data_IF_558641508978
#
_entry.id   IF_558641508978
#
_cell.length_a   1.000
_cell.length_b   1.000
_cell.length_c   1.000
_cell.angle_alpha   90.00
_cell.angle_beta   90.00
_cell.angle_gamma   90.00
#
_symmetry.space_group_name_H-M   'P 1'
#
loop_
_entity.id
_entity.type
_entity.pdbx_description
1 polymer ?
#
# COMPACT_ATOMS: atom_id res chain seq x y z
N UNK A 1 -8.20 23.16 -4.73
CA UNK A 1 -8.12 21.65 -4.97
C UNK A 1 -7.31 20.57 -4.74
N UNK A 2 -7.82 18.95 -5.04
CA UNK A 2 -7.45 17.80 -4.43
C UNK A 2 -6.55 17.46 -5.28
N UNK A 3 -5.80 16.84 -4.90
CA UNK A 3 -4.89 15.88 -5.78
C UNK A 3 -5.16 14.59 -5.33
N UNK A 4 -5.89 13.85 -7.07
CA UNK A 4 -5.72 12.41 -6.97
C UNK A 4 -4.53 11.37 -6.97
N UNK A 5 -4.54 10.38 -6.49
CA UNK A 5 -3.31 9.90 -6.49
C UNK A 5 -3.96 8.07 -7.12
N UNK A 6 -3.54 7.36 -7.65
CA UNK A 6 -4.29 6.32 -8.16
C UNK A 6 -2.80 5.19 -8.58
N UNK A 7 -2.90 3.78 -7.90
CA UNK A 7 -1.68 3.46 -8.38
C UNK A 7 -1.13 2.17 -6.53
N UNK A 8 -0.48 1.88 -6.99
CA UNK A 8 0.11 0.44 -5.89
C UNK A 8 -0.49 1.09 -4.31
N UNK A 9 -0.57 -0.03 -3.60
CA UNK A 9 -0.82 -0.14 -2.45
C UNK A 9 -0.65 -1.18 -1.45
N UNK A 10 0.46 -1.60 -1.21
CA UNK A 10 0.78 -3.31 -0.43
C UNK A 10 1.41 -3.05 1.02
N UNK A 11 1.75 -4.07 1.26
CA UNK A 11 2.27 -4.31 2.25
C UNK A 11 4.03 -4.93 1.95
N UNK A 12 4.44 -4.69 2.57
CA UNK A 12 6.45 -5.13 2.69
C UNK A 12 6.56 -5.80 3.83
N UNK A 13 6.75 -6.71 3.75
CA UNK A 13 7.18 -7.52 4.69
C UNK A 13 8.69 -7.68 4.87
N UNK A 14 9.47 -7.07 5.69
CA UNK A 14 10.79 -6.10 6.56
C UNK A 14 11.31 -7.34 7.08
N UNK A 15 12.23 -8.48 6.92
CA UNK A 15 12.95 -8.88 8.25
C UNK A 15 13.50 -8.19 8.79
N UNK A 16 13.41 -8.31 10.35
CA UNK A 16 13.96 -7.71 11.25
C UNK A 16 15.50 -8.89 12.06
N UNK A 17 16.46 -8.08 12.73
CA UNK A 17 17.82 -8.90 13.07
C UNK A 17 17.55 -10.46 13.67
N UNK A 18 16.24 -10.29 14.31
CA UNK A 18 15.76 -11.89 14.60
C UNK A 18 15.30 -12.68 13.87
N UNK A 19 15.20 -12.37 11.96
CA UNK A 19 14.48 -13.27 11.08
C UNK A 19 13.15 -13.22 11.32
N UNK A 20 12.63 -12.39 11.75
CA UNK A 20 11.35 -12.47 11.54
C UNK A 20 10.58 -11.45 10.59
N UNK A 21 9.87 -11.23 9.97
CA UNK A 21 8.96 -10.35 8.90
C UNK A 21 8.05 -9.32 9.84
N UNK A 22 8.17 -8.43 9.31
CA UNK A 22 6.88 -7.36 10.09
C UNK A 22 6.76 -6.51 8.72
N UNK A 23 5.25 -6.35 8.81
CA UNK A 23 4.20 -6.04 7.90
C UNK A 23 4.70 -4.30 7.44
N UNK A 24 4.84 -3.58 6.71
CA UNK A 24 4.67 -2.03 6.57
C UNK A 24 3.80 -2.10 5.43
N UNK A 25 3.17 -0.51 5.57
CA UNK A 25 2.62 0.00 4.39
C UNK A 25 3.43 0.74 3.59
N UNK A 26 3.44 0.00 2.07
CA UNK A 26 4.57 0.69 1.06
C UNK A 26 3.60 0.88 -0.13
N UNK A 27 4.40 1.13 -0.99
CA UNK A 27 3.59 1.41 -2.65
C UNK A 27 4.45 2.74 -2.79
N UNK A 28 4.91 3.19 -3.97
CA UNK A 28 4.96 4.60 -4.10
C UNK A 28 4.00 5.49 -4.34
N UNK A 29 2.85 4.66 -4.75
CA UNK A 29 2.08 5.96 -5.14
C UNK A 29 0.99 5.93 -3.95
N UNK A 30 1.01 5.21 -2.69
CA UNK A 30 0.61 5.27 -1.27
C UNK A 30 1.25 6.08 -0.44
N UNK A 31 2.44 5.59 -0.96
CA UNK A 31 3.45 6.97 0.47
C UNK A 31 3.55 8.22 -0.11
N UNK A 32 3.13 8.40 -1.82
CA UNK A 32 3.19 10.17 -2.33
C UNK A 32 1.73 10.78 -1.76
N UNK A 33 0.55 9.92 -1.53
CA UNK A 33 -0.27 10.57 -0.95
C UNK A 33 -0.20 10.80 -0.06
N UNK A 34 0.61 9.59 1.33
CA UNK A 34 0.32 10.56 2.70
C UNK A 34 1.53 11.78 2.94
N UNK A 35 2.82 11.71 1.75
CA UNK A 35 3.55 12.73 1.76
C UNK A 35 3.30 14.02 1.56
N UNK A 36 2.49 14.28 0.42
CA UNK A 36 1.71 15.39 0.28
C UNK A 36 0.51 15.50 0.95
N UNK A 37 -0.42 14.82 1.77
CA UNK A 37 -1.26 15.21 2.64
C UNK A 37 -0.85 15.74 3.97
N UNK A 38 0.46 15.42 4.57
CA UNK A 38 1.54 15.94 5.67
C UNK A 38 1.70 17.19 5.28
N UNK A 39 2.10 17.21 3.75
CA UNK A 39 2.79 19.13 3.52
C UNK A 39 1.45 19.61 3.43
N UNK A 40 -0.52 19.40 4.07
CA UNK A 40 -1.06 20.10 3.98
C UNK A 40 -2.29 20.36 2.33
N UNK A 41 -1.59 19.51 1.29
CA UNK A 41 -2.26 19.10 0.68
C UNK A 41 -3.48 18.33 0.48
N UNK A 42 -4.43 18.77 0.14
CA UNK A 42 -5.80 17.59 0.23
C UNK A 42 -5.84 16.77 -0.70
N UNK A 43 -5.60 15.32 -0.68
CA UNK A 43 -5.58 13.76 -1.25
C UNK A 43 -6.26 13.35 -1.28
N UNK A 44 -6.71 12.72 -2.47
CA UNK A 44 -7.77 11.86 -2.59
C UNK A 44 -7.11 10.16 -3.21
N UNK A 45 -6.77 9.21 -2.61
CA UNK A 45 -6.42 8.18 -3.11
C UNK A 45 -7.34 6.92 -3.86
N UNK A 46 -7.24 7.08 -5.13
CA UNK A 46 -8.59 6.40 -5.64
C UNK A 46 -8.56 4.78 -5.96
N UNK A 47 -7.43 4.67 -6.05
CA UNK A 47 -6.98 3.13 -6.11
C UNK A 47 -8.05 1.64 -5.37
N UNK A 48 -8.47 0.81 -5.46
CA UNK A 48 -9.57 0.49 -4.39
C UNK A 48 -8.30 -0.26 -3.58
N UNK A 49 -8.99 -0.55 -2.56
CA UNK A 49 -7.81 -1.52 -1.13
C UNK A 49 -9.16 -2.89 -1.01
N UNK A 50 -8.05 -4.00 -0.67
CA UNK A 50 -8.63 -5.22 -0.47
C UNK A 50 -10.17 -4.91 1.37
N UNK A 51 -10.70 -5.82 0.81
CA UNK A 51 -11.55 -6.15 1.87
C UNK A 51 -10.94 -7.00 3.26
N UNK A 52 -9.70 -7.68 2.69
CA UNK A 52 -8.58 -8.42 3.56
C UNK A 52 -8.31 -7.54 4.55
N UNK A 53 -7.80 -8.39 6.09
CA UNK A 53 -6.89 -7.28 6.83
C UNK A 53 -5.64 -6.51 7.02
N UNK A 54 -5.38 -6.84 5.86
CA UNK A 54 -4.30 -5.60 5.23
C UNK A 54 -4.99 -4.49 4.36
N UNK A 55 -5.96 -5.09 3.69
CA UNK A 55 -6.75 -3.56 3.45
C UNK A 55 -7.28 -2.69 4.28
N UNK A 56 -7.66 -3.37 5.49
CA UNK A 56 -7.90 -2.37 6.60
C UNK A 56 -7.41 -1.73 7.46
N UNK A 57 -5.98 -2.62 6.93
CA UNK A 57 -4.60 -1.54 7.97
C UNK A 57 -4.40 -0.33 6.69
N UNK A 58 -4.40 -0.73 5.48
CA UNK A 58 -3.78 0.34 4.61
C UNK A 58 -4.71 1.62 4.90
N UNK A 59 -6.11 1.26 4.60
CA UNK A 59 -7.29 2.00 4.94
C UNK A 59 -7.62 2.96 6.27
N UNK A 60 -7.08 2.47 7.22
CA UNK A 60 -6.90 3.04 8.47
C UNK A 60 -5.82 3.87 8.35
N UNK A 61 -4.52 3.69 8.54
CA UNK A 61 -3.83 4.51 8.08
C UNK A 61 -3.69 5.56 7.17
N UNK A 62 -4.55 5.38 6.11
CA UNK A 62 -4.46 6.44 5.16
C UNK A 62 -5.58 7.65 5.87
N UNK A 63 -6.63 6.97 6.37
CA UNK A 63 -7.50 7.98 7.12
C UNK A 63 -6.63 8.52 8.20
N UNK A 64 -5.54 7.74 9.22
CA UNK A 64 -5.18 8.47 10.38
C UNK A 64 -4.38 9.80 9.35
N UNK A 65 -3.95 9.75 8.45
CA UNK A 65 -2.87 10.64 7.53
C UNK A 65 -4.10 12.18 6.73
N UNK A 66 -4.83 11.84 7.36
CA UNK A 66 -6.09 12.44 6.79
C UNK A 66 -6.13 12.67 5.06
N UNK A 67 -5.94 11.30 4.63
CA UNK A 67 -5.72 11.27 2.99
C UNK A 67 -7.57 10.63 2.72
N UNK A 68 -8.10 11.25 2.07
CA UNK A 68 -9.78 11.10 1.08
C UNK A 68 -9.39 9.27 0.68
N UNK A 69 -10.59 8.88 0.74
CA UNK A 69 -10.22 7.23 0.31
C UNK A 69 -11.40 7.53 -0.94
N UNK A 70 -11.02 7.89 -2.10
CA UNK A 70 -12.22 8.42 -3.01
C UNK A 70 -13.32 7.93 -3.48
N UNK A 71 -13.22 6.33 -3.95
CA UNK A 71 -14.18 5.94 -4.42
C UNK A 71 -15.23 5.11 -3.30
N UNK A 72 -14.66 4.86 -1.90
CA UNK A 72 -15.47 4.37 -1.04
C UNK A 72 -15.24 2.53 -1.48
N UNK A 73 -14.76 2.19 -2.47
CA UNK A 73 -14.96 1.07 -3.22
C UNK A 73 -13.95 0.09 -2.45
N UNK A 74 -14.43 -1.08 -1.55
CA UNK A 74 -13.30 -2.17 -1.72
C UNK A 74 -13.20 -3.65 -2.64
N UNK A 75 -12.23 -3.69 -2.58
CA UNK A 75 -11.94 -5.05 -3.53
C UNK A 75 -12.19 -6.16 -2.83
N UNK A 76 -12.73 -7.40 -3.79
CA UNK A 76 -12.77 -8.37 -2.69
C UNK A 76 -11.16 -9.30 -3.16
N UNK A 77 -10.39 -8.64 -4.06
CA UNK A 77 -9.18 -9.47 -4.32
C UNK A 77 -7.65 -9.18 -3.17
N UNK A 78 -7.05 -9.57 -3.43
CA UNK A 78 -6.19 -9.96 -2.19
C UNK A 78 -5.01 -8.60 -2.06
N UNK A 79 -4.48 -7.80 -0.87
CA UNK A 79 -3.71 -6.55 -1.28
C UNK A 79 -2.61 -7.49 -1.62
N UNK A 80 -2.02 -6.17 -2.55
CA UNK A 80 -0.37 -6.68 -2.66
C UNK A 80 0.66 -7.18 -1.64
N UNK A 81 1.51 -7.97 -2.05
CA UNK A 81 2.54 -8.09 -1.07
C UNK A 81 4.21 -8.16 -1.72
N UNK A 82 5.27 -7.29 -0.94
CA UNK A 82 6.46 -7.35 -1.49
C UNK A 82 7.10 -8.47 -0.30
N UNK A 83 7.57 -9.14 -0.25
CA UNK A 83 8.64 -9.67 0.44
C UNK A 83 10.10 -9.57 0.52
N UNK A 84 10.78 -8.79 1.59
CA UNK A 84 12.19 -8.45 1.04
C UNK A 84 13.28 -9.15 2.00
N UNK A 85 14.05 -10.35 1.07
CA UNK A 85 14.70 -10.77 2.01
C UNK A 85 16.40 -10.26 1.84
N UNK A 86 17.47 -10.81 2.59
CA UNK A 86 18.88 -10.36 2.28
C UNK A 86 19.04 -11.93 1.08
N UNK A 87 19.97 -11.72 0.36
CA UNK A 87 20.67 -12.73 -0.16
C UNK A 87 22.78 -12.65 1.08
N UNK A 88 23.25 -14.14 0.45
CA UNK A 88 24.54 -14.52 1.38
C UNK A 88 25.71 -13.11 1.17
N UNK A 89 25.54 -12.24 0.15
CA UNK A 89 26.13 -11.17 0.37
C UNK A 89 25.66 -9.57 0.85
N UNK A 90 24.56 -9.90 1.46
CA UNK A 90 23.73 -8.53 1.83
C UNK A 90 23.20 -7.97 0.69
N UNK A 91 22.78 -8.84 -0.23
CA UNK A 91 21.81 -7.81 -1.50
C UNK A 91 20.43 -8.15 -1.15
N UNK A 92 19.83 -7.09 -1.18
CA UNK A 92 18.28 -7.37 -0.73
C UNK A 92 17.80 -7.99 -2.09
N UNK A 93 16.68 -8.17 -2.00
CA UNK A 93 16.12 -9.87 -3.10
C UNK A 93 14.63 -9.34 -2.59
N UNK A 94 13.71 -9.41 -3.85
CA UNK A 94 12.59 -8.77 -3.62
C UNK A 94 11.65 -9.54 -4.53
N UNK A 95 10.72 -10.48 -3.28
CA UNK A 95 9.52 -11.58 -3.80
C UNK A 95 8.17 -10.52 -3.93
N UNK A 96 7.83 -10.35 -4.86
CA UNK A 96 6.55 -9.37 -5.47
C UNK A 96 5.18 -10.27 -5.55
N UNK A 97 4.15 -10.20 -4.89
CA UNK A 97 2.42 -10.81 -5.11
C UNK A 97 1.25 -9.78 -5.79
N UNK A 98 1.59 -9.44 -6.97
CA UNK A 98 1.28 -8.06 -7.45
C UNK A 98 -0.09 -9.22 -8.31
N UNK A 99 -0.23 -10.05 -8.80
CA UNK A 99 -1.45 -10.91 -10.14
C UNK A 99 -2.52 -10.96 -9.14
N UNK A 100 -3.69 -10.66 -10.11
CA UNK A 100 -5.41 -10.72 -9.22
C UNK A 100 -4.98 -9.80 -8.13
N UNK A 101 -4.45 -8.65 -7.59
CA UNK A 101 -4.54 -7.92 -6.38
C UNK A 101 -5.77 -6.57 -6.43
N UNK A 102 -5.91 -5.91 -5.39
CA UNK A 102 -6.69 -5.36 -5.02
C UNK A 102 -6.49 -3.65 -5.71
N UNK A 103 -5.44 -3.52 -5.91
CA UNK A 103 -4.98 -1.87 -6.33
C UNK A 103 -4.95 -2.24 -8.01
N UNK A 104 -4.87 -3.41 -8.69
CA UNK A 104 -5.23 -3.51 -9.72
C UNK A 104 -6.55 -3.86 -10.32
N UNK A 105 -7.65 -3.78 -9.33
CA UNK A 105 -8.89 -4.19 -9.84
C UNK A 105 -9.94 -3.06 -10.02
N UNK A 106 -9.07 -2.30 -10.59
CA UNK A 106 -10.11 -1.14 -11.10
C UNK A 106 -10.60 -1.27 -13.03
N UNK A 107 -12.21 -0.68 -12.61
CA UNK A 107 -13.23 -1.02 -14.10
C UNK A 107 -13.42 0.80 -14.45
N UNK A 108 -13.42 0.57 -15.50
CA UNK A 108 -13.69 2.42 -16.28
C UNK A 108 -14.95 2.18 -16.87
#
# INVERSE_FOLDING_TARGET
MTIAVLGEALIDFIPNAAGDYQPHPGGSPYNLAIGLARQGEAVSYLSPLSDDLFGDRLLGHLKRESVQVGLGRRSSLPTSIALIATNQQGKPRYQLYRDGVADKDITF
#
